data_IF_738931245063
#
_entry.id   IF_738931245063
#
_cell.length_a   1.000
_cell.length_b   1.000
_cell.length_c   1.000
_cell.angle_alpha   90.00
_cell.angle_beta   90.00
_cell.angle_gamma   90.00
#
_symmetry.space_group_name_H-M   'P 1'
#
loop_
_entity.id
_entity.type
_entity.pdbx_description
1 polymer ?
#
# COMPACT_ATOMS: atom_id res chain seq x y z
N UNK A 1 4.51 -39.91 -0.68
CA UNK A 1 3.80 -38.71 -1.52
C UNK A 1 3.38 -38.20 -0.35
N UNK A 2 3.26 -37.59 1.01
CA UNK A 2 2.84 -36.67 2.04
C UNK A 2 4.02 -35.58 2.21
N UNK A 3 4.71 -35.08 1.96
CA UNK A 3 5.57 -34.10 1.81
C UNK A 3 4.87 -32.59 1.09
N UNK A 4 4.17 -33.50 -0.18
CA UNK A 4 3.24 -32.35 -0.67
C UNK A 4 2.50 -31.64 -0.46
N UNK A 5 1.65 -31.95 0.50
CA UNK A 5 0.02 -31.45 0.89
C UNK A 5 0.70 -30.62 1.99
N UNK A 6 1.67 -30.67 3.15
CA UNK A 6 1.54 -29.55 3.88
C UNK A 6 2.56 -28.48 3.48
N UNK A 7 2.93 -28.53 2.37
CA UNK A 7 3.29 -27.47 1.97
C UNK A 7 2.06 -26.58 1.20
N UNK A 8 0.76 -27.00 0.63
CA UNK A 8 -0.37 -26.34 0.60
C UNK A 8 -0.89 -25.57 1.64
N UNK A 9 -1.21 -27.02 2.81
CA UNK A 9 -1.68 -26.46 4.02
C UNK A 9 -1.16 -25.11 4.40
N UNK A 10 0.22 -24.85 4.76
CA UNK A 10 1.20 -23.78 4.87
C UNK A 10 1.56 -22.38 4.21
N UNK A 11 -0.03 -22.12 2.88
CA UNK A 11 0.29 -21.31 2.24
C UNK A 11 1.66 -20.91 1.75
N UNK A 12 2.61 -21.61 1.37
CA UNK A 12 3.85 -21.51 0.73
C UNK A 12 4.09 -22.33 -0.63
N UNK A 13 3.10 -23.10 -1.13
CA UNK A 13 2.73 -23.46 -2.32
C UNK A 13 2.57 -22.13 -3.47
N UNK A 14 3.51 -21.34 -4.16
CA UNK A 14 3.27 -20.71 -5.51
C UNK A 14 2.14 -21.71 -6.33
N UNK A 15 1.28 -21.08 -6.85
CA UNK A 15 0.34 -21.42 -7.85
C UNK A 15 -0.99 -21.06 -8.19
N UNK A 16 -1.43 -20.95 -9.12
CA UNK A 16 -2.25 -20.17 -9.40
C UNK A 16 -3.56 -19.41 -8.96
N UNK A 17 -3.20 -17.90 -8.99
CA UNK A 17 -4.13 -16.81 -8.54
C UNK A 17 -3.09 -15.48 -7.80
N UNK A 18 -1.91 -15.82 -8.40
CA UNK A 18 -0.55 -14.77 -7.54
C UNK A 18 -0.75 -13.57 -8.20
N UNK A 19 -1.23 -13.15 -9.57
CA UNK A 19 -1.33 -11.99 -10.08
C UNK A 19 -1.92 -11.15 -9.66
N UNK A 20 -1.18 -9.56 -9.19
CA UNK A 20 -1.81 -8.70 -9.22
C UNK A 20 -2.31 -8.61 -10.62
N UNK A 21 -3.73 -7.34 -10.37
CA UNK A 21 -4.25 -7.07 -11.78
C UNK A 21 -3.23 -6.03 -13.00
N UNK A 22 -3.32 -6.46 -14.02
CA UNK A 22 -2.10 -6.06 -15.34
C UNK A 22 -1.91 -4.89 -14.93
N UNK A 23 -2.25 -3.80 -13.79
CA UNK A 23 -1.65 -2.84 -13.77
C UNK A 23 -0.51 -2.39 -12.86
N UNK A 24 -0.35 -1.10 -12.31
CA UNK A 24 1.11 -0.86 -11.06
C UNK A 24 0.71 -1.11 -9.92
N UNK A 25 1.70 -1.84 -8.95
CA UNK A 25 1.30 -2.67 -7.68
C UNK A 25 0.28 -1.57 -7.17
N UNK A 26 -0.58 -1.51 -6.16
CA UNK A 26 -1.39 -1.00 -5.43
C UNK A 26 -2.37 -1.65 -4.85
N UNK A 27 -1.83 -1.13 -3.24
CA UNK A 27 -2.57 -1.59 -1.96
C UNK A 27 -4.40 -1.53 -2.02
N UNK A 28 -4.45 -3.03 -1.78
CA UNK A 28 -5.86 -3.22 -1.73
C UNK A 28 -6.96 -1.68 -1.43
N UNK A 29 -8.37 -2.10 -1.67
CA UNK A 29 -9.50 -0.67 -1.24
C UNK A 29 -9.92 -0.79 0.10
N UNK A 30 -8.88 -1.82 0.51
CA UNK A 30 -9.93 -2.55 2.53
C UNK A 30 -8.92 -2.37 3.08
N UNK A 31 -7.51 -1.88 2.55
CA UNK A 31 -6.26 -1.82 3.45
C UNK A 31 -6.99 -0.49 4.29
N UNK A 32 -6.23 0.19 5.77
CA UNK A 32 -5.30 -1.18 6.15
C UNK A 32 -6.01 -1.78 7.33
N UNK A 33 -7.56 -2.44 6.65
CA UNK A 33 -7.91 -3.39 7.49
C UNK A 33 -6.87 -4.46 7.78
N UNK A 34 -7.47 -4.82 9.03
CA UNK A 34 -6.72 -6.28 9.95
C UNK A 34 -7.92 -7.48 10.52
N UNK A 35 -8.08 -8.15 9.72
CA UNK A 35 -9.05 -9.38 9.78
C UNK A 35 -8.39 -9.88 11.09
N UNK A 36 -8.98 -10.98 11.86
CA UNK A 36 -8.62 -12.16 12.69
C UNK A 36 -7.82 -13.03 12.26
N UNK A 37 -7.10 -13.59 12.05
CA UNK A 37 -5.90 -14.54 11.91
C UNK A 37 -5.31 -14.02 10.47
N UNK A 38 -4.97 -12.61 10.74
CA UNK A 38 -4.17 -11.92 8.84
C UNK A 38 -3.19 -11.11 9.99
N UNK A 39 -3.26 -11.22 11.51
CA UNK A 39 -2.40 -10.20 11.85
C UNK A 39 -0.71 -10.42 11.39
N UNK A 40 0.04 -11.59 10.89
CA UNK A 40 1.27 -12.02 10.66
C UNK A 40 1.45 -11.00 8.97
N UNK A 41 0.69 -11.14 8.54
CA UNK A 41 0.25 -10.67 7.04
C UNK A 41 0.29 -9.37 6.62
N UNK A 42 -0.34 -8.90 7.63
CA UNK A 42 -0.74 -7.36 7.75
C UNK A 42 0.27 -6.26 8.25
N UNK A 43 0.95 -7.41 9.32
CA UNK A 43 2.14 -6.48 10.05
C UNK A 43 3.84 -6.72 9.08
N UNK A 44 3.56 -7.87 8.24
CA UNK A 44 5.00 -7.93 7.22
C UNK A 44 4.50 -6.55 6.06
N UNK A 45 3.50 -6.55 5.74
CA UNK A 45 3.34 -5.73 4.69
C UNK A 45 3.48 -4.07 5.07
N UNK A 46 2.96 -3.58 6.44
CA UNK A 46 3.14 -2.46 7.40
C UNK A 46 4.44 -2.38 7.54
N UNK A 47 5.44 -3.02 7.72
CA UNK A 47 6.90 -3.39 8.42
C UNK A 47 7.36 -2.99 6.62
N UNK A 48 7.38 -3.34 5.50
CA UNK A 48 7.70 -3.30 4.07
C UNK A 48 7.36 -2.01 3.88
N UNK A 49 6.00 -1.15 4.19
CA UNK A 49 5.68 -0.24 3.47
C UNK A 49 6.31 1.52 4.84
N UNK A 50 6.69 0.78 5.96
CA UNK A 50 6.99 1.76 6.90
C UNK A 50 8.77 1.65 6.79
N UNK A 51 9.60 1.46 5.89
CA UNK A 51 10.56 1.49 6.05
C UNK A 51 11.20 1.22 4.45
N UNK A 52 11.18 -0.12 3.82
CA UNK A 52 12.06 -0.42 1.81
C UNK A 52 10.66 0.46 0.91
N UNK A 53 9.21 0.48 1.16
CA UNK A 53 8.85 1.62 0.30
C UNK A 53 8.85 3.12 0.28
N UNK A 54 9.36 3.45 2.10
CA UNK A 54 9.11 4.38 2.26
C UNK A 54 10.77 5.36 1.87
N UNK A 55 11.80 4.29 2.30
CA UNK A 55 13.09 4.61 1.61
C UNK A 55 13.37 4.65 0.54
N UNK A 56 12.37 3.98 -0.22
CA UNK A 56 12.71 4.22 -2.02
C UNK A 56 12.02 5.22 -2.73
N UNK A 57 10.67 5.93 -1.36
CA UNK A 57 10.55 7.30 -1.57
C UNK A 57 11.19 8.49 -1.51
N UNK A 58 11.72 8.10 -0.69
CA UNK A 58 12.78 9.32 -0.05
C UNK A 58 14.00 9.10 -1.50
N UNK A 59 14.32 8.05 -1.79
CA UNK A 59 15.63 8.39 -2.99
C UNK A 59 15.20 8.12 -4.39
N UNK A 60 13.81 8.26 -4.71
CA UNK A 60 13.03 9.05 -5.44
C UNK A 60 12.31 10.73 -5.26
N UNK A 61 12.44 11.25 -3.75
CA UNK A 61 12.15 12.43 -3.95
C UNK A 61 13.82 13.36 -3.75
N UNK A 62 14.84 12.56 -3.92
CA UNK A 62 16.37 13.12 -3.75
C UNK A 62 16.48 13.09 -5.25
N UNK A 63 16.10 12.21 -6.98
CA UNK A 63 16.35 12.56 -7.37
C UNK A 63 15.19 12.70 -8.44
N UNK A 64 13.98 13.48 -7.70
CA UNK A 64 13.05 14.06 -8.11
C UNK A 64 12.61 13.23 -9.27
N UNK A 65 12.40 11.92 -9.31
CA UNK A 65 11.46 11.15 -9.81
C UNK A 65 9.97 10.91 -9.56
N UNK A 66 9.60 10.91 -8.06
CA UNK A 66 8.54 11.22 -7.80
C UNK A 66 7.55 11.65 -8.22
N UNK A 67 6.01 11.13 -8.11
CA UNK A 67 4.86 11.92 -8.93
C UNK A 67 4.13 12.26 -8.04
N UNK A 68 3.87 13.86 -8.07
CA UNK A 68 2.85 14.19 -7.00
C UNK A 68 1.64 13.84 -7.09
N UNK A 69 0.92 13.72 -6.45
CA UNK A 69 -0.74 13.60 -6.39
C UNK A 69 -1.19 14.67 -7.00
N UNK A 70 -0.70 16.19 -6.82
CA UNK A 70 -1.42 17.40 -7.61
C UNK A 70 -0.46 17.55 -8.71
N UNK A 71 -1.26 17.39 -10.00
CA UNK A 71 -0.55 17.54 -11.28
C UNK A 71 0.02 18.93 -11.59
N UNK A 72 -0.36 19.56 -10.55
CA UNK A 72 0.36 21.43 -10.90
C UNK A 72 1.55 21.63 -9.62
N UNK A 73 1.82 20.71 -9.56
CA UNK A 73 2.79 20.56 -7.99
C UNK A 73 4.24 19.74 -9.47
N UNK A 74 4.94 20.97 -9.60
CA UNK A 74 6.26 20.50 -10.34
C UNK A 74 7.37 20.19 -9.01
N UNK A 75 7.73 18.75 -9.10
CA UNK A 75 8.37 18.31 -8.36
C UNK A 75 10.20 18.42 -8.63
N UNK A 76 11.08 19.61 -7.37
CA UNK A 76 12.32 19.43 -7.54
C UNK A 76 13.03 18.15 -6.88
N UNK A 77 14.03 17.81 -7.75
CA UNK A 77 14.81 17.00 -7.01
C UNK A 77 15.63 18.07 -5.81
N UNK A 78 15.83 17.03 -4.54
CA UNK A 78 16.36 17.47 -3.36
C UNK A 78 17.72 17.59 -3.59
N UNK A 79 18.63 16.43 -3.98
CA UNK A 79 20.16 16.55 -4.43
C UNK A 79 20.17 16.79 -6.60
N UNK A 80 20.34 17.90 -6.38
CA UNK A 80 20.77 18.10 -7.74
C UNK A 80 21.47 17.19 -8.73
N UNK A 81 22.49 17.13 -8.13
CA UNK A 81 24.16 16.45 -8.74
C UNK A 81 23.24 14.83 -8.78
N UNK A 82 22.40 14.81 -7.98
CA UNK A 82 21.45 13.06 -8.17
C UNK A 82 20.50 12.52 -9.25
N UNK A 83 19.96 14.23 -9.63
CA UNK A 83 19.13 13.95 -10.77
C UNK A 83 19.44 14.29 -12.17
N UNK A 84 21.38 14.84 -12.20
CA UNK A 84 21.83 15.20 -12.92
C UNK A 84 22.55 13.68 -13.42
N UNK A 85 22.75 13.16 -12.51
CA UNK A 85 23.74 11.92 -12.94
C UNK A 85 22.50 10.51 -13.53
N UNK A 86 21.06 10.45 -13.04
CA UNK A 86 20.16 9.68 -13.44
C UNK A 86 19.85 10.19 -14.99
N UNK A 87 19.85 11.67 -15.17
CA UNK A 87 19.69 12.09 -16.76
C UNK A 87 20.83 11.64 -17.04
N UNK A 88 22.02 11.57 -16.92
CA UNK A 88 22.83 11.40 -17.75
C UNK A 88 22.88 9.65 -18.43
N UNK A 89 22.90 8.85 -17.28
CA UNK A 89 22.70 7.35 -17.63
C UNK A 89 20.97 6.51 -16.93
N UNK A 90 20.75 6.74 -18.12
CA UNK A 90 18.78 6.38 -17.50
C UNK A 90 18.70 4.96 -16.83
N UNK A 91 19.76 4.27 -17.81
CA UNK A 91 19.79 2.72 -17.66
C UNK A 91 20.20 1.86 -15.99
N UNK A 92 21.21 3.44 -15.78
CA UNK A 92 21.74 2.97 -14.11
C UNK A 92 20.45 2.70 -13.00
N UNK A 93 21.01 1.29 -12.38
CA UNK A 93 20.27 0.30 -11.47
C UNK A 93 20.55 1.20 -10.81
N UNK A 94 21.53 2.10 -10.29
CA UNK A 94 21.75 2.75 -8.75
C UNK A 94 20.50 3.47 -8.20
N UNK A 95 20.22 3.96 -9.10
CA UNK A 95 18.67 5.38 -8.91
C UNK A 95 17.89 5.00 -9.42
N UNK A 96 16.43 5.11 -8.70
CA UNK A 96 15.02 4.50 -9.10
C UNK A 96 14.72 5.67 -10.14
N UNK A 97 14.13 5.02 -11.17
CA UNK A 97 13.74 5.64 -12.62
C UNK A 97 12.68 6.37 -12.46
N UNK A 98 12.48 7.19 -13.40
CA UNK A 98 10.82 7.62 -13.91
C UNK A 98 9.73 6.69 -14.21
N UNK A 99 8.69 6.60 -13.15
CA UNK A 99 7.92 5.61 -13.11
C UNK A 99 7.98 4.40 -12.00
N UNK A 100 8.81 4.00 -11.76
CA UNK A 100 9.00 2.92 -10.47
C UNK A 100 8.24 3.72 -9.34
N UNK A 101 7.41 2.35 -9.26
CA UNK A 101 7.03 2.41 -8.01
C UNK A 101 7.29 1.52 -6.70
N UNK A 102 7.02 2.86 -5.48
CA UNK A 102 7.54 2.80 -4.54
C UNK A 102 7.01 0.97 -3.95
N UNK A 103 5.68 0.44 -4.15
CA UNK A 103 5.13 -0.43 -3.56
C UNK A 103 5.44 -1.77 -4.39
N UNK A 104 6.48 -1.77 -5.66
CA UNK A 104 6.86 -2.70 -5.82
C UNK A 104 7.85 -3.43 -5.38
N UNK A 105 8.72 -2.73 -4.00
CA UNK A 105 9.26 -3.72 -3.19
C UNK A 105 8.39 -4.52 -2.27
N UNK A 106 7.30 -4.39 -1.80
CA UNK A 106 6.29 -4.82 -1.00
C UNK A 106 5.27 -5.68 -1.68
N UNK A 107 5.84 -5.92 -2.73
CA UNK A 107 4.24 -6.96 -3.68
C UNK A 107 4.06 -7.95 -3.08
N UNK A 108 5.22 -8.82 -2.91
CA UNK A 108 4.67 -10.01 -2.27
C UNK A 108 3.78 -9.84 -1.00
N UNK A 109 4.25 -9.34 -0.07
CA UNK A 109 3.62 -8.72 1.11
C UNK A 109 2.06 -8.64 0.81
N UNK A 110 2.10 -7.15 0.00
CA UNK A 110 0.87 -7.37 -0.89
C UNK A 110 0.20 -8.26 -1.16
N UNK A 111 0.17 -9.49 -2.04
CA UNK A 111 -0.52 -10.67 -2.81
C UNK A 111 -0.82 -11.11 -1.06
N UNK A 112 0.19 -11.51 -0.48
CA UNK A 112 -0.04 -12.31 0.62
C UNK A 112 -1.27 -11.88 1.69
N UNK A 113 -0.89 -10.47 2.01
CA UNK A 113 -2.26 -9.55 3.07
C UNK A 113 -3.49 -9.58 2.16
N UNK A 114 -3.54 -9.32 1.10
CA UNK A 114 -5.07 -9.37 -0.32
C UNK A 114 -5.22 -11.00 -0.26
N UNK A 115 -4.90 -12.35 -0.03
CA UNK A 115 -5.09 -13.45 0.04
C UNK A 115 -5.99 -13.60 1.63
N UNK A 116 -5.21 -13.47 2.37
CA UNK A 116 -5.61 -13.29 3.70
C UNK A 116 -6.66 -12.92 4.04
N UNK A 117 -6.92 -11.56 3.71
CA UNK A 117 -8.13 -10.84 3.69
C UNK A 117 -9.55 -11.59 3.16
N UNK A 118 -9.11 -11.13 1.70
CA UNK A 118 -10.20 -11.92 1.05
C UNK A 118 -10.61 -13.74 1.31
N UNK A 119 -9.78 -14.35 2.19
CA UNK A 119 -10.23 -14.94 2.84
C UNK A 119 -11.14 -15.04 4.03
N UNK A 120 -10.70 -14.24 4.71
CA UNK A 120 -10.76 -14.07 6.44
C UNK A 120 -11.90 -13.43 6.54
N UNK A 121 -12.14 -12.18 5.65
CA UNK A 121 -12.91 -10.85 5.59
C UNK A 121 -14.55 -11.61 5.19
N UNK A 122 -14.78 -12.26 4.85
CA UNK A 122 -16.22 -13.23 4.35
C UNK A 122 -16.33 -13.72 5.95
N UNK A 123 -15.97 -14.02 6.64
CA UNK A 123 -16.03 -14.67 7.77
C UNK A 123 -16.74 -14.12 9.15
N UNK A 124 -18.14 -14.50 9.36
CA UNK A 124 -18.84 -14.11 10.68
C UNK A 124 -18.24 -12.96 12.01
N UNK A 125 -16.78 -14.11 12.25
CA UNK A 125 -16.04 -12.94 13.56
C UNK A 125 -15.69 -11.60 12.47
N UNK A 126 -15.46 -11.55 11.35
CA UNK A 126 -14.80 -10.33 10.93
C UNK A 126 -15.95 -9.03 10.48
N UNK A 127 -17.18 -10.02 10.28
CA UNK A 127 -18.33 -8.97 10.02
C UNK A 127 -18.63 -7.68 10.81
N UNK A 128 -17.56 -7.87 11.71
CA UNK A 128 -17.69 -6.26 12.17
C UNK A 128 -16.80 -5.51 11.42
N UNK A 129 -15.88 -5.43 10.27
CA UNK A 129 -14.55 -4.87 10.16
C UNK A 129 -15.43 -4.37 8.31
N UNK A 130 -16.52 -4.98 7.84
CA UNK A 130 -17.29 -4.90 6.70
C UNK A 130 -18.53 -4.02 6.75
N UNK A 131 -19.21 -4.24 8.38
CA UNK A 131 -20.58 -2.84 8.42
C UNK A 131 -19.89 -1.59 8.93
N UNK A 132 -20.32 -0.65 8.22
CA UNK A 132 -20.22 0.52 8.35
C UNK A 132 -19.97 1.20 9.94
N UNK A 133 -19.16 1.01 10.92
CA UNK A 133 -20.05 1.59 12.23
C UNK A 133 -20.90 2.75 12.02
N UNK A 134 -22.20 2.02 12.99
CA UNK A 134 -23.30 2.99 13.10
C UNK A 134 -22.93 4.29 14.13
N UNK A 135 -22.75 5.31 13.55
CA UNK A 135 -22.55 6.55 14.46
C UNK A 135 -23.80 6.49 15.23
N UNK A 136 -23.96 6.49 16.58
CA UNK A 136 -25.05 6.87 17.47
C UNK A 136 -25.60 8.45 16.74
N UNK A 137 -26.50 8.29 16.85
CA UNK A 137 -27.14 9.88 15.77
C UNK A 137 -26.90 10.90 16.85
N UNK A 138 -26.43 10.80 18.23
CA UNK A 138 -26.01 11.79 18.89
C UNK A 138 -25.14 12.73 18.63
N UNK A 139 -24.07 11.80 17.93
CA UNK A 139 -22.57 12.20 17.68
C UNK A 139 -22.61 12.55 15.76
N UNK A 140 -24.26 12.75 15.41
CA UNK A 140 -24.19 12.78 13.94
C UNK A 140 -24.14 14.60 13.79
N UNK A 141 -24.50 15.49 14.24
CA UNK A 141 -24.40 16.71 14.28
C UNK A 141 -23.74 18.02 15.33
N UNK A 142 -22.58 17.82 15.82
CA UNK A 142 -22.78 19.12 15.74
C UNK A 142 -21.32 19.69 15.03
N UNK A 143 -22.63 20.65 13.48
CA UNK A 143 -21.78 21.19 13.34
C UNK A 143 -20.89 22.99 13.80
N UNK A 144 -19.92 23.30 13.38
CA UNK A 144 -19.80 24.62 13.71
C UNK A 144 -20.80 25.45 13.80
N UNK A 145 -21.68 26.14 14.66
CA UNK A 145 -22.89 26.50 14.89
C UNK A 145 -22.33 28.68 14.14
N UNK A 146 -22.62 28.60 12.55
CA UNK A 146 -22.93 29.51 12.47
C UNK A 146 -22.90 30.88 12.63
N UNK A 147 -21.87 31.92 13.36
CA UNK A 147 -22.17 32.82 14.43
C UNK A 147 -22.92 33.65 13.26
N UNK A 148 -24.25 34.68 13.54
CA UNK A 148 -24.78 35.20 12.97
C UNK A 148 -23.97 36.59 11.97
N UNK A 149 -22.97 36.29 12.12
CA UNK A 149 -21.99 37.63 11.97
C UNK A 149 -21.85 37.76 10.30
N UNK A 150 -22.59 36.51 9.69
CA UNK A 150 -22.32 36.10 8.09
C UNK A 150 -23.74 36.69 7.75
N UNK A 151 -24.69 37.12 7.21
CA UNK A 151 -25.86 37.43 7.01
C UNK A 151 -26.59 38.67 6.33
#
# INVERSE_FOLDING_TARGET
>A
MVWGAIKNAIGFGSSAGDELDDGPTRLPQYFPIEPKGCEKHSQKLFNCLSNEATDKVRDMERVGVYKSYFNDVDTQPVDPKAAEAVALDPTNTEYPQHGDNPLDECKTFIVNYRKCCNRNLKQKRNQLLQETVRVQEEYRYQGPALTEEEK
#
